data_IF_053484693218
#
_entry.id   IF_053484693218
#
_cell.length_a   1.000
_cell.length_b   1.000
_cell.length_c   1.000
_cell.angle_alpha   90.00
_cell.angle_beta   90.00
_cell.angle_gamma   90.00
#
_symmetry.space_group_name_H-M   'P 1'
#
loop_
_entity.id
_entity.type
_entity.pdbx_description
1 polymer ?
#
# COMPACT_ATOMS: atom_id res chain seq x y z
N UNK A 1 -4.25 2.34 27.65
CA UNK A 1 -4.00 1.64 26.49
C UNK A 1 -4.30 2.24 25.06
N UNK A 2 -4.44 3.26 24.71
CA UNK A 2 -4.77 3.78 23.01
C UNK A 2 -3.22 3.95 23.19
N UNK A 3 -2.42 4.92 24.18
CA UNK A 3 -0.92 5.78 23.82
C UNK A 3 0.31 4.66 23.79
N UNK A 4 0.34 3.76 24.07
CA UNK A 4 0.80 2.23 23.99
C UNK A 4 1.09 1.71 22.85
N UNK A 5 -0.19 1.59 22.40
CA UNK A 5 -0.39 1.07 20.75
C UNK A 5 -1.06 2.10 19.65
N UNK A 6 -0.12 3.80 20.03
CA UNK A 6 -0.77 4.78 19.02
C UNK A 6 0.31 4.61 17.76
N UNK A 7 -0.18 4.28 16.99
CA UNK A 7 0.40 4.57 15.76
C UNK A 7 1.14 6.22 15.66
N UNK A 8 0.59 6.92 16.55
CA UNK A 8 0.91 8.77 16.87
C UNK A 8 2.49 9.09 16.82
N UNK A 9 3.42 7.94 17.49
CA UNK A 9 4.70 7.94 17.56
C UNK A 9 5.76 7.79 15.94
N UNK A 10 4.83 7.09 15.06
CA UNK A 10 5.68 6.99 13.82
C UNK A 10 5.83 8.25 13.24
N UNK A 11 7.41 7.86 13.09
CA UNK A 11 7.61 8.87 12.07
C UNK A 11 6.81 9.18 10.74
N UNK A 12 7.31 10.21 9.65
CA UNK A 12 6.59 10.65 8.55
C UNK A 12 7.76 10.34 7.55
N UNK A 13 7.32 9.19 7.44
CA UNK A 13 8.71 8.13 6.11
C UNK A 13 8.21 8.79 4.28
N UNK A 14 7.63 9.20 4.62
CA UNK A 14 7.40 9.94 3.08
C UNK A 14 8.37 10.70 2.65
N UNK A 15 9.32 11.74 3.43
CA UNK A 15 10.50 11.45 2.58
C UNK A 15 11.57 10.79 2.52
N UNK A 16 11.54 9.38 3.41
CA UNK A 16 12.77 8.66 3.02
C UNK A 16 12.54 7.42 1.76
N UNK A 17 11.18 7.05 1.91
CA UNK A 17 10.46 6.32 1.01
C UNK A 17 10.67 7.27 -0.52
N UNK A 18 10.20 8.57 -0.23
CA UNK A 18 10.76 9.29 -1.78
C UNK A 18 12.15 9.01 -2.26
N UNK A 19 13.02 8.70 -1.32
CA UNK A 19 14.57 9.21 -1.47
C UNK A 19 14.71 7.13 -1.71
N UNK A 20 14.57 6.47 -1.57
CA UNK A 20 15.17 5.06 -1.52
C UNK A 20 15.75 4.57 -2.91
N UNK A 21 16.12 3.98 -2.63
CA UNK A 21 17.16 3.00 -3.43
C UNK A 21 16.81 1.74 -3.64
N UNK A 22 15.48 1.11 -3.08
CA UNK A 22 15.04 -0.28 -3.29
C UNK A 22 13.51 -0.09 -3.86
N UNK A 23 13.00 -0.95 -4.86
CA UNK A 23 11.92 -1.09 -5.48
C UNK A 23 10.78 -1.28 -4.28
N UNK A 24 9.95 -0.51 -4.44
CA UNK A 24 8.76 -0.17 -3.26
C UNK A 24 7.28 -0.51 -4.53
N UNK A 25 6.80 -1.15 -4.50
CA UNK A 25 5.17 -1.31 -4.80
C UNK A 25 3.80 -1.21 -3.55
N UNK A 26 3.08 -0.43 -4.23
CA UNK A 26 2.19 -0.03 -3.16
C UNK A 26 0.55 -0.84 -3.46
N UNK A 27 0.24 -1.79 -2.93
CA UNK A 27 -1.20 -2.12 -2.99
C UNK A 27 -2.38 -1.72 -2.06
N UNK A 28 -3.21 -1.91 -2.71
CA UNK A 28 -4.43 -0.69 -2.24
C UNK A 28 -5.85 -1.22 -3.18
N UNK A 29 -6.74 -1.25 -1.93
CA UNK A 29 -8.27 -1.88 -2.96
C UNK A 29 -8.85 -0.52 -3.53
N UNK A 30 -9.68 -0.69 -4.46
CA UNK A 30 -10.02 0.00 -5.71
C UNK A 30 -11.10 0.98 -4.70
N UNK A 31 -11.65 0.66 -3.88
CA UNK A 31 -12.70 1.46 -2.62
C UNK A 31 -11.87 1.96 -1.53
N UNK A 32 -10.90 2.03 -1.31
CA UNK A 32 -9.95 2.66 -0.56
C UNK A 32 -9.43 3.85 -0.36
N UNK A 33 -10.17 4.80 -0.75
CA UNK A 33 -9.62 6.23 -1.02
C UNK A 33 -8.39 7.04 -0.52
N UNK A 34 -8.69 6.66 1.03
CA UNK A 34 -7.88 6.95 2.13
C UNK A 34 -6.25 6.85 2.15
N UNK A 35 -6.20 5.17 1.44
CA UNK A 35 -5.12 4.88 1.44
C UNK A 35 -4.43 5.15 -0.43
N UNK A 36 -5.20 5.32 -1.26
CA UNK A 36 -5.01 5.56 -2.68
C UNK A 36 -4.49 7.31 -2.43
N UNK A 37 -5.12 7.56 -1.55
CA UNK A 37 -4.80 8.96 -1.76
C UNK A 37 -2.95 8.83 -1.27
N UNK A 38 -2.91 8.15 -0.29
CA UNK A 38 -1.37 8.47 0.26
C UNK A 38 -0.11 7.55 -0.81
N UNK A 39 -0.68 6.46 -1.50
CA UNK A 39 -0.07 6.35 -2.32
C UNK A 39 0.66 7.53 -3.09
N UNK A 40 -0.18 8.42 -3.82
CA UNK A 40 -0.14 9.63 -4.54
C UNK A 40 1.18 10.26 -3.93
N UNK A 41 1.22 10.70 -2.48
CA UNK A 41 1.70 11.41 -2.07
C UNK A 41 3.52 10.87 -1.81
N UNK A 42 3.23 8.98 -2.39
CA UNK A 42 4.58 8.76 -2.12
C UNK A 42 5.48 8.22 -3.41
N UNK A 43 4.61 8.82 -4.77
CA UNK A 43 5.20 8.51 -5.83
C UNK A 43 5.80 6.83 -6.18
N UNK A 44 4.80 6.13 -5.47
CA UNK A 44 5.12 4.87 -5.51
C UNK A 44 4.65 4.29 -6.75
N UNK A 45 4.88 3.18 -7.18
CA UNK A 45 4.22 2.26 -8.19
C UNK A 45 3.06 1.21 -7.64
N UNK A 46 1.53 2.14 -8.10
CA UNK A 46 0.23 1.69 -6.88
C UNK A 46 -0.15 0.74 -8.14
N UNK A 47 -0.18 -0.47 -7.25
CA UNK A 47 -1.30 -1.28 -8.10
C UNK A 47 -2.69 -1.53 -7.34
N UNK A 48 -3.60 -1.27 -7.81
CA UNK A 48 -5.31 -0.88 -7.32
C UNK A 48 -5.38 -2.58 -7.72
N UNK A 49 -6.28 -2.82 -6.17
CA UNK A 49 -6.86 -4.12 -6.10
C UNK A 49 -8.43 -3.56 -6.90
N UNK A 50 -9.13 -4.56 -8.15
CA UNK A 50 -10.78 -3.88 -8.51
C UNK A 50 -11.24 -5.00 -7.55
N UNK A 51 -12.73 -4.26 -7.02
CA UNK A 51 -13.48 -4.71 -6.46
C UNK A 51 -13.03 -4.67 -4.67
N UNK A 52 -12.15 -4.41 -4.16
CA UNK A 52 -11.54 -4.38 -2.57
C UNK A 52 -11.43 -2.91 -1.94
N UNK A 53 -12.19 -3.23 -0.36
CA UNK A 53 -11.52 -2.22 0.18
C UNK A 53 -9.85 -2.23 0.80
N UNK A 54 -9.98 -2.01 1.86
CA UNK A 54 -8.43 -1.67 2.70
C UNK A 54 -8.01 -3.26 2.68
N UNK A 55 -8.85 -4.24 2.79
CA UNK A 55 -8.18 -5.81 3.39
C UNK A 55 -8.00 -6.10 2.12
N UNK A 56 -7.60 -5.67 1.49
CA UNK A 56 -7.90 -6.27 -0.54
C UNK A 56 -7.42 -7.39 -0.88
N UNK A 57 -5.97 -8.02 0.14
CA UNK A 57 -6.18 -9.62 -0.16
C UNK A 57 -7.20 -10.33 0.59
N UNK A 58 -8.38 -10.01 1.63
CA UNK A 58 -8.90 -10.52 2.03
C UNK A 58 -10.38 -10.90 1.13
N UNK A 59 -10.03 -9.69 0.78
CA UNK A 59 -11.86 -9.14 -0.59
C UNK A 59 -11.64 -9.84 -1.71
N UNK A 60 -10.35 -9.78 -2.63
CA UNK A 60 -10.07 -10.18 -3.60
C UNK A 60 -8.66 -11.07 -3.38
N UNK A 61 -8.36 -12.06 -3.06
CA UNK A 61 -7.10 -12.50 -2.67
C UNK A 61 -6.43 -12.77 -3.96
N UNK A 62 -7.33 -13.75 -5.22
CA UNK A 62 -6.76 -13.92 -6.65
C UNK A 62 -6.06 -12.65 -7.22
N UNK A 63 -6.49 -11.55 -6.94
CA UNK A 63 -6.19 -10.24 -7.90
C UNK A 63 -4.59 -9.98 -7.33
N UNK A 64 -4.50 -10.01 -5.82
CA UNK A 64 -3.30 -9.93 -5.03
C UNK A 64 -2.72 -10.61 -5.36
N UNK A 65 -2.49 -12.01 -5.75
CA UNK A 65 -1.88 -13.12 -6.02
C UNK A 65 -1.31 -12.46 -6.89
N UNK A 66 -2.42 -12.39 -8.37
CA UNK A 66 -1.48 -12.13 -9.79
C UNK A 66 -1.14 -10.64 -9.79
N UNK A 67 -1.14 -9.73 -8.98
CA UNK A 67 -0.23 -8.08 -9.05
C UNK A 67 0.92 -8.83 -8.18
N UNK A 68 0.69 -9.52 -7.35
CA UNK A 68 2.64 -10.00 -6.70
C UNK A 68 3.09 -10.41 -7.85
N UNK A 69 2.50 -11.47 -8.59
CA UNK A 69 3.11 -12.41 -9.45
C UNK A 69 3.71 -11.49 -10.47
N UNK A 70 2.83 -10.51 -10.76
CA UNK A 70 3.79 -9.51 -12.19
C UNK A 70 4.93 -8.79 -12.01
N UNK A 71 5.37 -8.95 -10.30
CA UNK A 71 6.79 -7.88 -10.12
C UNK A 71 7.68 -8.62 -9.13
N UNK A 72 7.03 -10.03 -8.73
CA UNK A 72 8.08 -10.54 -7.81
C UNK A 72 8.90 -11.63 -9.16
N UNK A 73 8.29 -12.03 -10.09
CA UNK A 73 8.82 -12.71 -11.24
C UNK A 73 9.71 -12.17 -12.32
N UNK A 74 9.98 -10.58 -11.91
CA UNK A 74 10.75 -9.70 -12.47
C UNK A 74 11.94 -9.70 -11.70
#
# INVERSE_FOLDING_TARGET
>A
MLQASSLAEQPDLRASLRARDFPFHYLCGERDGKFRAIAGELSATAHVINHAGHNAHRENPDAVVACLAQFLAS
#
